data_IF_028523213620
#
_entry.id   IF_028523213620
#
_cell.length_a   1.000
_cell.length_b   1.000
_cell.length_c   1.000
_cell.angle_alpha   90.00
_cell.angle_beta   90.00
_cell.angle_gamma   90.00
#
_symmetry.space_group_name_H-M   'P 1'
#
loop_
_entity.id
_entity.type
_entity.pdbx_description
1 polymer ?
#
# COMPACT_ATOMS: atom_id res chain seq x y z
N UNK A 1 -37.15 1.15 28.78
CA UNK A 1 -36.40 2.29 28.91
C UNK A 1 -36.35 1.96 26.74
N UNK A 2 -36.92 3.31 26.16
CA UNK A 2 -37.00 3.08 24.85
C UNK A 2 -35.99 3.77 24.08
N UNK A 3 -35.52 3.14 23.23
CA UNK A 3 -34.50 3.57 22.32
C UNK A 3 -34.98 4.15 21.11
N UNK A 4 -34.45 5.64 20.84
CA UNK A 4 -34.88 6.38 19.90
C UNK A 4 -34.28 6.02 18.46
N UNK A 5 -34.71 5.89 17.91
CA UNK A 5 -34.20 5.87 16.56
C UNK A 5 -33.64 6.97 16.06
N UNK A 6 -32.72 7.08 15.41
CA UNK A 6 -32.26 8.38 14.02
C UNK A 6 -32.85 8.76 13.56
N UNK A 7 -33.76 7.36 12.46
CA UNK A 7 -34.27 7.78 11.27
C UNK A 7 -36.27 8.96 11.42
N UNK A 8 -36.01 9.23 12.75
CA UNK A 8 -37.01 10.45 13.00
C UNK A 8 -36.18 11.97 12.56
N UNK A 9 -35.01 12.17 13.11
CA UNK A 9 -34.30 13.34 13.07
C UNK A 9 -34.35 13.91 11.74
N UNK A 10 -34.53 13.29 10.46
CA UNK A 10 -33.89 13.10 9.13
C UNK A 10 -34.96 13.58 8.36
N UNK A 11 -36.09 13.20 8.88
CA UNK A 11 -37.44 13.35 7.98
C UNK A 11 -38.35 14.61 8.88
N UNK A 12 -37.82 14.96 10.03
CA UNK A 12 -38.17 16.57 10.37
C UNK A 12 -37.05 17.51 9.64
N UNK A 13 -36.07 17.39 9.71
CA UNK A 13 -35.05 18.37 8.73
C UNK A 13 -35.42 18.53 7.44
N UNK A 14 -35.66 17.78 6.49
CA UNK A 14 -35.98 17.62 5.41
C UNK A 14 -37.49 18.50 5.23
N UNK A 15 -38.52 18.58 6.19
CA UNK A 15 -39.91 19.10 5.52
C UNK A 15 -39.35 20.62 6.24
N UNK A 16 -38.18 20.86 6.90
CA UNK A 16 -38.23 22.68 7.32
C UNK A 16 -37.28 23.39 6.11
N UNK A 17 -36.85 22.59 4.90
CA UNK A 17 -36.35 23.07 4.02
C UNK A 17 -37.27 23.65 3.17
N UNK A 18 -38.14 22.93 2.84
CA UNK A 18 -38.91 23.29 1.69
C UNK A 18 -40.03 24.42 1.64
N UNK A 19 -40.25 25.07 2.11
CA UNK A 19 -41.21 26.28 2.72
C UNK A 19 -41.06 27.66 2.26
N UNK A 20 -39.65 28.15 2.58
CA UNK A 20 -39.59 29.69 2.07
C UNK A 20 -38.65 30.03 1.00
N UNK A 21 -39.12 30.35 0.00
CA UNK A 21 -38.62 30.68 -1.32
C UNK A 21 -38.63 31.82 -1.47
N UNK A 22 -38.60 32.73 -0.80
CA UNK A 22 -38.44 33.96 -0.87
C UNK A 22 -37.94 35.12 -1.82
N UNK A 23 -38.61 35.56 -2.80
CA UNK A 23 -37.80 35.94 -4.12
C UNK A 23 -37.16 37.29 -3.73
N UNK A 24 -36.31 37.86 -3.60
CA UNK A 24 -35.97 39.36 -3.66
C UNK A 24 -35.45 40.12 -4.87
N UNK A 25 -36.42 41.09 -5.12
CA UNK A 25 -36.70 41.76 -5.92
C UNK A 25 -35.12 42.69 -6.19
N UNK A 26 -34.32 43.03 -7.00
CA UNK A 26 -33.33 43.62 -7.43
C UNK A 26 -33.35 45.12 -7.03
N UNK A 27 -34.51 45.63 -6.60
CA UNK A 27 -35.01 47.02 -5.84
C UNK A 27 -34.99 46.96 -4.58
N UNK A 28 -35.13 46.15 -3.95
CA UNK A 28 -34.82 46.35 -2.33
C UNK A 28 -33.44 46.29 -1.93
N UNK A 29 -32.54 45.94 -2.44
CA UNK A 29 -31.30 45.56 -2.16
C UNK A 29 -30.18 47.07 -2.03
N UNK A 30 -30.71 47.96 -2.75
CA UNK A 30 -30.60 49.55 -2.58
C UNK A 30 -31.10 50.56 -1.83
N UNK A 31 -31.74 50.29 -1.11
CA UNK A 31 -32.62 50.79 -0.60
C UNK A 31 -32.30 50.71 1.39
N UNK A 32 -31.84 49.96 1.87
CA UNK A 32 -31.00 49.61 3.15
C UNK A 32 -29.73 50.11 3.01
N UNK A 33 -28.85 50.41 2.28
CA UNK A 33 -27.60 50.74 2.27
C UNK A 33 -26.68 51.86 2.74
N UNK A 34 -28.03 52.83 3.39
CA UNK A 34 -27.70 54.37 4.27
C UNK A 34 -28.10 54.48 5.70
N UNK A 35 -27.50 53.77 6.78
CA UNK A 35 -27.28 54.03 7.83
C UNK A 35 -26.76 53.61 8.61
N UNK A 36 -25.42 52.93 8.88
CA UNK A 36 -24.91 51.96 10.01
C UNK A 36 -23.11 52.61 9.81
N UNK A 37 -23.07 53.90 10.62
CA UNK A 37 -21.78 54.40 10.99
C UNK A 37 -21.38 53.64 12.35
N UNK A 38 -20.61 53.04 12.17
CA UNK A 38 -19.36 53.34 13.29
C UNK A 38 -19.79 52.45 14.84
N UNK A 39 -19.52 51.29 15.16
CA UNK A 39 -18.72 51.41 16.19
C UNK A 39 -17.64 50.25 15.56
N UNK A 40 -16.28 50.89 15.60
CA UNK A 40 -15.15 49.75 15.72
C UNK A 40 -14.23 49.50 16.68
N UNK A 41 -15.56 48.69 17.45
CA UNK A 41 -14.16 47.95 19.10
C UNK A 41 -13.20 47.50 18.49
N UNK A 42 -11.98 47.68 18.00
CA UNK A 42 -10.90 46.79 18.05
C UNK A 42 -11.04 45.81 18.94
N UNK A 43 -11.76 44.52 18.89
CA UNK A 43 -11.20 43.24 19.35
C UNK A 43 -10.39 42.53 19.00
N UNK A 44 -9.32 42.21 19.47
CA UNK A 44 -8.32 41.31 19.21
C UNK A 44 -8.44 40.06 18.75
N UNK A 45 -8.82 40.41 17.18
CA UNK A 45 -8.90 38.52 16.57
C UNK A 45 -8.09 37.29 17.05
N UNK A 46 -7.69 37.32 17.93
CA UNK A 46 -7.21 35.87 18.89
C UNK A 46 -7.33 34.69 17.53
N UNK A 47 -6.63 35.04 16.51
CA UNK A 47 -6.48 34.00 16.04
C UNK A 47 -6.03 32.56 16.51
N UNK A 48 -7.15 32.15 16.99
CA UNK A 48 -7.35 30.30 17.35
C UNK A 48 -6.36 29.94 16.31
N UNK A 49 -4.87 29.64 16.51
CA UNK A 49 -4.34 28.73 15.88
C UNK A 49 -5.14 27.07 16.14
N UNK A 50 -6.29 27.58 15.12
CA UNK A 50 -6.68 25.61 15.41
C UNK A 50 -5.25 24.74 14.89
N UNK A 51 -5.18 24.01 16.01
CA UNK A 51 -4.40 22.70 15.72
C UNK A 51 -4.81 22.05 14.66
N UNK A 52 -4.45 22.50 13.58
CA UNK A 52 -4.42 21.76 12.25
C UNK A 52 -3.44 20.26 12.77
N UNK A 53 -4.28 19.16 13.00
CA UNK A 53 -4.18 17.90 12.89
C UNK A 53 -2.74 17.73 12.05
N UNK A 54 -1.97 17.70 12.41
CA UNK A 54 -0.72 17.29 11.43
C UNK A 54 -1.02 15.72 11.19
N UNK A 55 -1.70 15.89 9.78
CA UNK A 55 -2.12 14.02 9.58
C UNK A 55 -0.23 13.58 9.60
N UNK A 56 0.06 12.89 10.55
CA UNK A 56 0.95 12.57 10.77
C UNK A 56 1.27 10.63 9.74
N UNK A 57 2.17 10.61 8.81
CA UNK A 57 2.69 9.64 8.35
C UNK A 57 2.47 8.82 9.17
N UNK A 58 1.70 7.48 8.41
CA UNK A 58 1.78 5.67 9.39
C UNK A 58 3.40 5.39 9.47
N UNK A 59 4.43 6.19 8.83
CA UNK A 59 6.20 6.02 9.10
C UNK A 59 6.54 6.93 10.29
N UNK A 60 5.58 7.75 10.62
CA UNK A 60 6.11 8.78 11.50
C UNK A 60 6.55 8.25 13.09
N UNK A 61 7.55 8.04 13.81
CA UNK A 61 8.09 7.64 14.64
C UNK A 61 9.18 6.06 14.34
N UNK A 62 8.35 5.11 13.02
CA UNK A 62 8.77 3.97 12.83
C UNK A 62 9.71 3.40 13.21
N UNK A 63 10.24 2.20 13.30
CA UNK A 63 11.44 1.20 13.01
C UNK A 63 11.71 0.86 12.06
N UNK A 64 11.98 1.16 10.96
CA UNK A 64 12.90 0.32 9.53
C UNK A 64 13.71 -0.57 9.58
N UNK A 65 13.95 -1.69 9.17
CA UNK A 65 15.10 -2.23 9.08
C UNK A 65 14.91 -2.51 6.98
N UNK A 66 15.76 -1.92 6.22
CA UNK A 66 16.17 -1.89 5.00
C UNK A 66 17.33 -2.66 4.55
N UNK A 67 16.54 -4.28 4.40
CA UNK A 67 17.98 -4.67 3.17
C UNK A 67 17.70 -5.01 2.43
N UNK A 68 19.02 -5.05 1.69
CA UNK A 68 19.11 -4.85 -0.11
C UNK A 68 20.49 -5.92 -0.48
N UNK A 69 20.65 -6.38 -1.26
CA UNK A 69 21.13 -6.88 -2.38
C UNK A 69 21.18 -8.06 -3.30
N UNK A 70 21.80 -9.27 -3.57
CA UNK A 70 21.49 -10.31 -4.29
C UNK A 70 22.03 -9.80 -5.57
N UNK A 71 21.00 -10.17 -6.82
CA UNK A 71 21.37 -9.51 -7.85
C UNK A 71 21.26 -8.40 -8.04
N UNK A 72 22.22 -7.47 -8.53
CA UNK A 72 22.78 -6.36 -8.84
C UNK A 72 21.69 -5.18 -9.67
N UNK A 73 21.66 -6.75 -10.78
CA UNK A 73 20.88 -6.32 -12.32
C UNK A 73 19.51 -5.37 -12.23
N UNK A 74 19.07 -6.17 -10.48
CA UNK A 74 17.97 -4.98 -10.37
C UNK A 74 17.58 -3.45 -9.43
N UNK A 75 19.06 -3.29 -9.71
CA UNK A 75 19.14 -1.95 -9.06
C UNK A 75 18.89 -1.90 -7.54
N UNK A 76 19.32 -2.38 -6.40
CA UNK A 76 18.55 -2.24 -5.47
C UNK A 76 19.13 -1.30 -4.76
N UNK A 77 20.25 -1.02 -5.20
CA UNK A 77 21.25 0.15 -4.43
C UNK A 77 20.34 1.71 -4.95
N UNK A 78 20.07 1.81 -6.50
CA UNK A 78 19.20 2.85 -6.68
C UNK A 78 17.76 2.40 -5.95
N UNK A 79 17.00 1.82 -6.29
CA UNK A 79 15.66 1.23 -5.30
C UNK A 79 15.96 2.03 -3.93
N UNK A 80 17.03 1.83 -3.05
CA UNK A 80 17.45 2.25 -1.37
C UNK A 80 17.15 3.70 -1.76
N UNK A 81 18.32 4.12 -3.22
CA UNK A 81 18.10 5.98 -3.05
C UNK A 81 17.11 6.56 -2.89
N UNK A 82 15.85 6.05 -3.93
CA UNK A 82 14.99 6.36 -3.58
C UNK A 82 13.90 6.32 -2.45
N UNK A 83 13.71 4.79 -1.94
CA UNK A 83 12.60 4.67 -0.59
C UNK A 83 13.43 5.10 0.34
N UNK A 84 14.40 4.66 0.91
CA UNK A 84 15.16 5.44 2.16
C UNK A 84 15.15 6.71 2.53
N UNK A 85 15.53 7.58 1.67
CA UNK A 85 15.17 9.36 2.19
C UNK A 85 14.01 9.24 2.03
N UNK A 86 12.90 8.72 1.25
CA UNK A 86 11.58 8.99 1.01
C UNK A 86 10.68 8.88 2.85
N UNK A 87 11.22 7.29 3.06
CA UNK A 87 10.66 6.90 4.48
C UNK A 87 11.03 7.80 5.91
N UNK A 88 12.70 8.25 5.33
CA UNK A 88 12.89 9.55 6.79
C UNK A 88 12.15 10.75 6.12
N UNK A 89 12.43 11.00 5.46
CA UNK A 89 11.32 12.24 5.17
C UNK A 89 9.92 11.49 5.71
N UNK A 90 8.86 11.22 6.30
CA UNK A 90 7.94 10.85 6.31
C UNK A 90 8.47 10.03 7.74
N UNK A 91 9.62 10.86 8.48
CA UNK A 91 9.51 10.36 9.98
C UNK A 91 9.87 8.86 10.27
N UNK A 92 10.25 8.78 9.62
CA UNK A 92 11.03 6.70 9.82
C UNK A 92 12.41 7.34 10.75
N UNK A 93 12.91 5.98 11.05
CA UNK A 93 13.72 6.20 11.33
C UNK A 93 14.59 4.51 10.69
N UNK A 94 15.10 4.61 9.70
CA UNK A 94 15.45 3.68 8.42
C UNK A 94 17.38 2.70 9.01
N UNK A 95 17.21 1.70 9.49
CA UNK A 95 18.36 0.83 9.23
C UNK A 95 18.74 0.12 8.14
N UNK A 96 20.32 0.72 7.31
CA UNK A 96 19.95 0.40 6.41
C UNK A 96 21.46 -1.15 6.56
N UNK A 97 20.80 -2.44 5.84
CA UNK A 97 21.94 -3.28 5.73
C UNK A 97 21.96 -4.08 4.14
N UNK A 98 23.27 -4.61 3.85
CA UNK A 98 24.00 -5.00 2.96
C UNK A 98 24.09 -6.65 3.08
N UNK A 99 23.48 -6.84 4.69
CA UNK A 99 23.54 -8.24 4.69
C UNK A 99 22.49 -9.10 5.49
N UNK A 100 22.03 -10.70 5.11
CA UNK A 100 20.87 -11.13 5.58
C UNK A 100 20.81 -11.03 7.60
N UNK A 101 22.48 -10.70 7.78
CA UNK A 101 22.85 -10.87 9.52
C UNK A 101 22.36 -9.91 9.89
N UNK A 102 21.67 -9.05 9.25
CA UNK A 102 20.54 -7.94 10.09
C UNK A 102 19.59 -8.75 10.77
N UNK A 103 18.98 -9.73 10.23
CA UNK A 103 17.79 -10.26 10.41
C UNK A 103 18.08 -11.18 12.15
N UNK A 104 19.26 -11.21 12.17
CA UNK A 104 19.63 -12.39 14.04
C UNK A 104 20.01 -11.04 15.07
N UNK A 105 20.31 -9.88 13.92
CA UNK A 105 20.86 -8.54 15.11
C UNK A 105 19.60 -7.86 15.67
N UNK A 106 18.66 -8.11 14.52
CA UNK A 106 17.20 -7.27 14.89
C UNK A 106 16.49 -7.27 16.36
N UNK A 107 15.92 -6.28 16.47
CA UNK A 107 15.55 -5.92 17.93
C UNK A 107 13.98 -5.90 17.19
N UNK A 108 13.30 -7.33 17.62
CA UNK A 108 11.84 -7.94 16.77
C UNK A 108 10.80 -6.63 17.24
N UNK A 109 10.84 -6.73 19.01
CA UNK A 109 10.00 -6.03 19.64
C UNK A 109 9.95 -4.34 19.48
N UNK A 110 11.32 -3.80 19.49
CA UNK A 110 11.02 -2.43 18.64
C UNK A 110 11.02 -1.87 17.40
N UNK A 111 11.27 -3.40 16.03
CA UNK A 111 11.30 -3.19 15.11
C UNK A 111 9.75 -3.47 14.57
N UNK A 112 9.39 -2.22 13.40
CA UNK A 112 7.81 -2.04 13.02
C UNK A 112 7.86 -2.39 11.61
N UNK A 113 8.71 -2.82 10.75
CA UNK A 113 8.62 -2.85 9.42
C UNK A 113 10.19 -3.66 8.95
N UNK A 114 10.09 -4.37 8.34
CA UNK A 114 10.93 -4.90 6.94
C UNK A 114 10.68 -4.37 5.76
N UNK A 115 11.64 -4.12 5.16
CA UNK A 115 11.94 -3.98 3.99
C UNK A 115 12.64 -4.56 3.43
N UNK A 116 12.49 -5.55 2.18
CA UNK A 116 13.29 -6.34 1.44
C UNK A 116 13.85 -6.47 -0.14
N UNK A 117 14.78 -6.34 -0.63
CA UNK A 117 14.66 -6.05 -2.05
C UNK A 117 16.27 -6.37 -1.82
N UNK A 118 16.06 -8.46 -2.29
CA UNK A 118 17.32 -8.98 -2.31
C UNK A 118 17.13 -10.20 -2.95
N UNK A 119 17.03 -10.22 -4.74
CA UNK A 119 17.12 -10.45 -5.18
C UNK A 119 17.89 -12.33 -5.28
N UNK A 120 17.02 -13.19 -6.07
CA UNK A 120 17.85 -14.26 -5.38
C UNK A 120 18.56 -14.98 -4.31
N UNK A 121 19.85 -15.84 -4.48
CA UNK A 121 20.32 -15.84 -2.88
C UNK A 121 19.97 -16.75 -2.28
N UNK A 122 20.84 -17.07 -1.12
CA UNK A 122 20.60 -17.88 -0.12
C UNK A 122 20.29 -17.79 1.46
N UNK A 123 19.24 -17.86 2.01
CA UNK A 123 19.18 -17.64 3.67
C UNK A 123 19.45 -19.10 4.35
N UNK A 124 20.82 -18.50 5.29
CA UNK A 124 20.18 -19.21 5.96
C UNK A 124 19.36 -19.95 7.15
N UNK A 125 19.33 -21.05 7.37
CA UNK A 125 18.03 -21.94 8.25
C UNK A 125 17.83 -20.57 9.48
N UNK A 126 18.89 -19.85 10.42
CA UNK A 126 19.11 -18.96 11.07
C UNK A 126 18.44 -17.71 10.83
N UNK A 127 18.72 -17.70 9.33
CA UNK A 127 18.27 -16.03 9.49
C UNK A 127 16.62 -16.17 8.50
N UNK A 128 16.55 -17.39 8.06
CA UNK A 128 15.11 -17.62 7.75
C UNK A 128 14.45 -17.33 9.29
N UNK A 129 14.16 -18.07 9.73
CA UNK A 129 13.93 -18.26 11.49
C UNK A 129 13.63 -17.26 12.19
N UNK A 130 14.80 -16.19 11.96
CA UNK A 130 14.98 -15.00 12.66
C UNK A 130 13.81 -14.09 11.91
N UNK A 131 13.73 -14.05 10.66
CA UNK A 131 12.84 -13.37 9.85
C UNK A 131 11.52 -13.65 9.61
N UNK A 132 11.11 -14.96 9.56
CA UNK A 132 9.82 -15.56 9.68
C UNK A 132 9.18 -15.49 11.05
N UNK A 133 9.35 -15.64 12.36
CA UNK A 133 9.05 -15.13 13.70
C UNK A 133 9.22 -13.89 13.99
N UNK A 134 9.77 -12.88 13.24
CA UNK A 134 9.44 -11.50 13.18
C UNK A 134 8.82 -11.04 13.32
N UNK A 135 8.36 -11.29 11.23
CA UNK A 135 6.69 -11.04 11.26
C UNK A 135 5.65 -11.92 11.52
N UNK A 136 5.88 -13.44 11.94
CA UNK A 136 4.61 -13.79 12.77
C UNK A 136 4.48 -13.10 14.17
N UNK A 137 5.49 -12.58 14.71
CA UNK A 137 4.99 -11.70 15.73
C UNK A 137 4.52 -10.36 15.68
N UNK A 138 4.23 -9.89 14.05
CA UNK A 138 3.79 -8.71 13.85
C UNK A 138 4.25 -7.53 13.23
N UNK A 139 5.45 -7.89 13.24
CA UNK A 139 6.44 -7.17 12.36
C UNK A 139 6.13 -6.88 10.73
N UNK A 140 5.88 -5.62 10.22
CA UNK A 140 5.72 -5.93 8.86
C UNK A 140 6.57 -5.95 8.44
N UNK A 141 6.10 -6.84 6.68
CA UNK A 141 7.33 -6.65 5.30
C UNK A 141 6.61 -6.22 4.79
N UNK A 142 7.63 -5.41 3.56
CA UNK A 142 7.24 -5.36 2.24
C UNK A 142 8.68 -5.00 1.34
N UNK A 143 8.02 -5.26 0.15
CA UNK A 143 9.21 -5.58 -0.95
C UNK A 143 8.52 -5.78 -1.81
N UNK A 144 9.41 -5.51 -3.14
CA UNK A 144 9.05 -5.46 -4.42
C UNK A 144 9.95 -6.36 -5.57
N UNK A 145 9.06 -6.97 -6.65
CA UNK A 145 9.70 -7.81 -7.52
C UNK A 145 10.80 -8.70 -7.21
N UNK A 146 11.38 -8.63 -8.11
CA UNK A 146 12.72 -10.15 -7.56
C UNK A 146 13.13 -9.61 -6.46
N UNK A 147 12.99 -8.56 -5.42
CA UNK A 147 13.79 -8.22 -4.08
C UNK A 147 12.88 -9.18 -3.03
N UNK A 148 11.57 -9.76 -3.40
CA UNK A 148 10.51 -10.07 -2.08
C UNK A 148 10.47 -10.97 -2.82
N UNK A 149 9.81 -11.31 -3.92
CA UNK A 149 9.25 -12.53 -5.17
C UNK A 149 10.52 -13.52 -5.51
N UNK A 150 11.17 -13.05 -5.79
CA UNK A 150 12.17 -13.96 -6.37
C UNK A 150 13.80 -14.43 -5.03
N UNK A 151 13.56 -14.13 -4.10
CA UNK A 151 14.06 -14.35 -3.27
C UNK A 151 14.25 -15.94 -2.29
N UNK A 152 15.63 -16.22 -2.27
CA UNK A 152 15.79 -17.55 -1.70
C UNK A 152 14.88 -18.80 -2.34
N UNK A 153 14.91 -19.15 -3.43
CA UNK A 153 14.24 -19.44 -4.18
C UNK A 153 13.77 -21.33 -3.70
N UNK A 154 14.52 -21.91 -3.27
CA UNK A 154 14.34 -23.40 -2.62
C UNK A 154 13.71 -23.15 -1.19
N UNK A 155 13.84 -21.79 -0.50
CA UNK A 155 13.03 -21.70 0.57
C UNK A 155 11.43 -21.85 0.43
N UNK A 156 11.00 -22.99 1.13
CA UNK A 156 9.26 -22.82 1.00
C UNK A 156 8.46 -22.24 1.93
N UNK A 157 9.01 -22.35 2.63
CA UNK A 157 8.55 -21.63 4.04
C UNK A 157 8.89 -20.05 3.91
N UNK A 158 9.55 -19.21 3.45
CA UNK A 158 9.67 -18.15 3.18
C UNK A 158 8.75 -17.43 1.64
N UNK A 159 8.57 -18.19 1.13
CA UNK A 159 8.06 -18.32 -0.16
C UNK A 159 6.03 -18.18 0.46
N UNK A 160 5.85 -19.21 1.53
CA UNK A 160 4.79 -18.95 2.04
C UNK A 160 4.50 -17.76 2.84
N UNK A 161 5.10 -17.27 3.60
CA UNK A 161 5.41 -15.95 3.87
C UNK A 161 5.18 -14.50 2.75
N UNK A 162 5.78 -14.93 1.69
CA UNK A 162 5.62 -13.62 1.05
C UNK A 162 4.29 -13.73 0.29
N UNK A 163 3.14 -15.26 -0.12
CA UNK A 163 2.57 -15.11 -0.81
C UNK A 163 2.36 -15.80 -2.35
N UNK A 164 3.88 -15.72 -2.74
CA UNK A 164 3.86 -16.09 -4.11
C UNK A 164 5.65 -16.35 -4.57
N UNK A 165 5.98 -16.41 -5.70
CA UNK A 165 7.15 -16.80 -6.09
C UNK A 165 6.94 -16.78 -7.37
N UNK A 166 8.51 -15.91 -8.40
CA UNK A 166 8.18 -15.91 -9.39
C UNK A 166 8.76 -16.93 -10.24
N UNK A 167 8.56 -16.85 -11.24
CA UNK A 167 8.36 -18.14 -12.51
C UNK A 167 9.16 -18.12 -13.52
N UNK A 168 8.65 -17.00 -14.06
CA UNK A 168 9.14 -16.46 -15.24
C UNK A 168 8.94 -15.41 -15.45
N UNK A 169 9.09 -14.45 -16.92
CA UNK A 169 8.96 -13.46 -17.70
C UNK A 169 8.96 -13.87 -18.71
N UNK A 170 8.26 -14.05 -19.39
CA UNK A 170 8.57 -14.47 -21.39
C UNK A 170 8.61 -12.70 -22.20
N UNK A 171 9.58 -12.91 -22.52
CA UNK A 171 9.69 -11.88 -23.21
C UNK A 171 10.63 -10.90 -22.98
N UNK A 172 11.04 -11.10 -21.73
CA UNK A 172 11.86 -10.13 -21.00
C UNK A 172 11.25 -8.89 -20.47
N UNK A 173 11.70 -7.47 -21.23
CA UNK A 173 11.37 -6.19 -20.94
C UNK A 173 10.44 -6.13 -21.76
N UNK A 174 8.73 -5.51 -21.72
CA UNK A 174 7.91 -5.57 -22.22
C UNK A 174 7.03 -4.95 -21.81
N UNK A 175 6.17 -4.38 -22.97
CA UNK A 175 5.05 -3.05 -22.38
C UNK A 175 3.88 -4.46 -21.87
N UNK A 176 2.99 -3.86 -21.21
CA UNK A 176 2.33 -4.58 -20.63
C UNK A 176 1.26 -3.57 -19.64
N UNK A 177 0.20 -4.33 -19.49
CA UNK A 177 -1.09 -3.67 -18.93
C UNK A 177 -1.05 -4.27 -17.28
N UNK A 178 -1.17 -3.36 -16.37
CA UNK A 178 -1.07 -3.22 -14.72
C UNK A 178 -3.12 -3.09 -14.59
N UNK A 179 -4.13 -3.62 -14.13
CA UNK A 179 -5.21 -3.70 -14.28
C UNK A 179 -5.18 -3.19 -12.34
N UNK A 180 -6.38 -2.40 -12.10
CA UNK A 180 -6.68 -2.02 -10.79
C UNK A 180 -8.16 -3.08 -10.28
N UNK A 181 -8.00 -3.70 -9.97
CA UNK A 181 -9.20 -4.79 -9.45
C UNK A 181 -9.44 -4.81 -7.87
N UNK A 182 -9.09 -4.12 -7.33
CA UNK A 182 -9.43 -3.55 -5.71
C UNK A 182 -9.27 -1.86 -5.84
N UNK A 183 -10.78 -1.38 -6.16
CA UNK A 183 -10.44 0.11 -6.14
C UNK A 183 -10.60 0.80 -4.50
N UNK A 184 -11.46 -0.20 -3.77
CA UNK A 184 -11.81 0.49 -2.53
C UNK A 184 -10.75 0.55 -1.57
N UNK A 185 -9.83 -0.55 -1.83
CA UNK A 185 -8.40 -0.91 -1.27
C UNK A 185 -7.56 0.66 -0.99
N UNK A 186 -7.30 0.62 0.45
CA UNK A 186 -6.20 2.27 0.62
C UNK A 186 -4.74 2.11 -0.13
N UNK A 187 -4.80 0.78 -1.30
CA UNK A 187 -3.48 1.09 -1.71
C UNK A 187 -3.37 1.00 -3.17
N UNK A 188 -4.90 1.25 -3.22
CA UNK A 188 -4.61 1.02 -4.97
C UNK A 188 -6.02 2.35 -5.22
N UNK A 189 -6.81 2.68 -3.99
CA UNK A 189 -7.88 3.84 -4.17
C UNK A 189 -7.46 4.94 -4.86
N UNK A 190 -8.70 5.37 -6.12
CA UNK A 190 -8.45 6.30 -6.70
C UNK A 190 -7.13 5.75 -7.69
N UNK A 191 -6.58 4.85 -7.86
CA UNK A 191 -5.48 4.59 -9.56
C UNK A 191 -6.15 3.84 -10.04
N UNK A 192 -5.95 4.46 -10.97
CA UNK A 192 -6.39 3.73 -12.50
C UNK A 192 -5.60 2.38 -13.44
N UNK A 193 -6.13 1.76 -14.19
CA UNK A 193 -5.01 0.77 -15.10
C UNK A 193 -3.74 2.01 -15.40
N UNK A 194 -2.49 1.33 -15.71
CA UNK A 194 -1.84 2.12 -16.00
C UNK A 194 -0.57 0.90 -17.04
N UNK A 195 -0.28 1.30 -17.64
CA UNK A 195 1.10 0.61 -18.67
C UNK A 195 2.47 0.72 -18.10
N UNK A 196 3.05 -0.32 -18.20
CA UNK A 196 4.61 -0.62 -17.73
C UNK A 196 5.15 -0.63 -19.09
N UNK A 197 6.55 -0.51 -19.01
CA UNK A 197 7.67 -1.05 -19.38
C UNK A 197 8.60 -1.78 -18.35
N UNK A 198 8.44 -2.84 -18.55
CA UNK A 198 9.19 -3.91 -17.77
C UNK A 198 9.03 -5.01 -17.83
N UNK A 199 9.89 -5.97 -16.67
CA UNK A 199 9.56 -7.12 -16.85
C UNK A 199 8.42 -8.09 -16.03
N UNK A 200 7.66 -8.44 -17.02
CA UNK A 200 6.32 -8.91 -16.72
C UNK A 200 6.26 -10.26 -15.97
N UNK A 201 5.77 -10.55 -14.39
CA UNK A 201 6.11 -11.40 -13.76
C UNK A 201 5.08 -12.30 -13.76
N UNK A 202 5.26 -13.91 -14.43
CA UNK A 202 4.37 -14.79 -14.26
C UNK A 202 5.13 -15.43 -12.63
N UNK A 203 3.53 -15.29 -11.84
CA UNK A 203 4.19 -16.12 -10.67
C UNK A 203 3.14 -16.96 -10.17
N UNK A 204 4.11 -18.19 -9.33
CA UNK A 204 3.09 -18.73 -8.30
C UNK A 204 2.47 -18.08 -7.41
N UNK A 205 1.19 -18.09 -7.12
CA UNK A 205 0.72 -17.14 -6.11
C UNK A 205 -0.21 -17.49 -4.87
N UNK A 206 0.24 -17.70 -3.77
CA UNK A 206 -0.58 -18.70 -2.84
C UNK A 206 -2.56 -18.05 -2.78
N UNK A 207 -3.36 -18.61 -2.38
CA UNK A 207 -4.86 -18.73 -2.44
C UNK A 207 -5.37 -17.58 -1.68
N UNK A 208 -4.52 -17.54 -0.62
CA UNK A 208 -4.38 -16.92 0.40
C UNK A 208 -4.19 -15.59 0.53
N UNK A 209 -3.76 -14.87 -0.60
CA UNK A 209 -3.34 -13.65 -1.07
C UNK A 209 -4.70 -12.62 -0.77
N UNK A 210 -4.78 -11.45 -0.76
CA UNK A 210 -5.54 -10.41 -0.94
C UNK A 210 -5.18 -9.73 -2.30
N UNK A 211 -5.66 -10.07 -3.78
CA UNK A 211 -4.85 -9.67 -4.55
C UNK A 211 -5.44 -7.93 -5.12
N UNK A 212 -4.62 -6.84 -5.35
CA UNK A 212 -5.39 -5.55 -5.63
C UNK A 212 -4.65 -5.01 -7.37
N UNK A 213 -4.17 -5.63 -7.63
CA UNK A 213 -3.65 -5.52 -9.17
C UNK A 213 -3.22 -6.60 -9.78
N UNK A 214 -3.77 -6.83 -11.22
CA UNK A 214 -3.82 -8.07 -12.36
C UNK A 214 -2.81 -7.56 -13.45
N UNK A 215 -2.08 -8.32 -14.35
CA UNK A 215 -1.96 -8.18 -15.53
C UNK A 215 -2.35 -9.51 -16.11
N UNK A 216 -2.53 -9.39 -17.52
CA UNK A 216 -3.25 -10.16 -18.32
C UNK A 216 -1.63 -10.96 -19.66
N UNK A 217 -1.65 -12.01 -19.48
CA UNK A 217 -0.31 -12.68 -20.66
C UNK A 217 -0.71 -13.06 -22.10
N UNK A 218 -0.03 -12.25 -23.20
CA UNK A 218 -0.18 -12.47 -24.31
C UNK A 218 0.07 -13.95 -24.55
N UNK A 219 0.15 -14.30 -25.87
CA UNK A 219 0.52 -15.59 -26.35
C UNK A 219 1.96 -15.47 -27.13
N UNK A 220 2.21 -14.43 -27.08
CA UNK A 220 3.49 -13.70 -27.86
C UNK A 220 4.60 -14.24 -27.69
N UNK A 221 4.92 -14.04 -26.41
CA UNK A 221 6.33 -14.94 -26.35
C UNK A 221 6.15 -16.37 -25.05
N UNK A 222 5.13 -16.56 -25.08
CA UNK A 222 5.10 -18.24 -24.59
C UNK A 222 3.33 -18.73 -24.84
N UNK A 223 2.73 -19.07 -25.79
CA UNK A 223 1.56 -19.26 -26.46
C UNK A 223 0.92 -20.34 -25.22
N UNK A 224 1.20 -21.25 -25.04
CA UNK A 224 0.27 -21.91 -23.54
C UNK A 224 -0.22 -21.09 -22.19
N UNK A 225 0.19 -19.99 -21.89
CA UNK A 225 -0.08 -18.41 -21.04
C UNK A 225 -1.08 -17.59 -21.53
N UNK A 226 -1.09 -17.84 -22.99
CA UNK A 226 -2.12 -16.34 -23.52
C UNK A 226 -3.27 -16.23 -22.85
N UNK A 227 -3.88 -14.97 -22.13
CA UNK A 227 -4.90 -15.01 -21.63
C UNK A 227 -5.27 -15.23 -19.91
N UNK A 228 -3.86 -16.02 -19.36
CA UNK A 228 -3.74 -16.23 -18.11
C UNK A 228 -3.67 -15.01 -17.56
N UNK A 229 -4.67 -14.48 -16.30
CA UNK A 229 -4.72 -13.22 -15.39
C UNK A 229 -3.56 -13.26 -13.83
N UNK A 230 -2.49 -12.97 -14.04
CA UNK A 230 -1.73 -13.04 -12.67
C UNK A 230 -1.50 -11.93 -12.07
N UNK A 231 -1.93 -12.13 -10.44
CA UNK A 231 -1.40 -11.58 -9.14
C UNK A 231 -0.57 -10.34 -9.90
N UNK A 232 -0.23 -8.87 -9.75
CA UNK A 232 0.92 -8.02 -9.71
C UNK A 232 1.24 -7.16 -8.07
N UNK A 233 -0.10 -6.75 -7.72
CA UNK A 233 0.48 -6.63 -6.72
C UNK A 233 -0.74 -6.94 -5.23
N UNK A 234 -0.12 -7.22 -4.02
CA UNK A 234 -1.25 -8.34 -3.07
C UNK A 234 -0.68 -7.93 -1.61
N UNK A 235 -1.81 -8.19 -0.98
CA UNK A 235 -1.08 -8.29 0.69
C UNK A 235 -1.97 -9.42 1.30
N UNK A 236 -1.22 -9.64 2.01
CA UNK A 236 -1.89 -10.87 3.57
C UNK A 236 -1.30 -10.65 4.74
N UNK A 237 -1.84 -11.44 5.67
CA UNK A 237 -0.97 -11.75 6.98
C UNK A 237 -0.29 -12.96 7.16
N UNK A 238 0.86 -13.03 8.00
CA UNK A 238 1.50 -13.96 8.27
C UNK A 238 1.98 -14.24 9.82
N UNK A 239 1.14 -14.97 10.58
CA UNK A 239 0.85 -14.67 12.07
C UNK A 239 -0.13 -13.03 12.12
N UNK A 240 0.73 -12.88 12.59
CA UNK A 240 -0.01 -11.22 13.09
C UNK A 240 1.00 -10.01 12.46
N UNK A 241 1.42 -10.60 11.12
CA UNK A 241 2.13 -9.75 10.54
C UNK A 241 1.58 -9.09 9.10
N UNK A 242 1.96 -8.04 8.99
CA UNK A 242 1.46 -7.69 7.63
C UNK A 242 2.43 -7.85 6.37
N UNK A 243 2.38 -8.44 5.29
CA UNK A 243 2.71 -9.01 4.33
C UNK A 243 2.65 -7.81 2.83
N UNK A 244 3.21 -7.28 1.86
CA UNK A 244 2.98 -6.56 0.93
C UNK A 244 3.88 -6.95 -0.05
N UNK A 245 3.43 -6.90 -1.11
CA UNK A 245 4.45 -7.32 -2.17
C UNK A 245 3.67 -6.73 -3.62
N UNK A 246 4.47 -6.52 -4.38
CA UNK A 246 4.44 -5.75 -5.63
C UNK A 246 5.45 -6.56 -6.54
N UNK A 247 4.74 -7.11 -7.94
CA UNK A 247 5.83 -7.26 -8.77
C UNK A 247 6.53 -6.45 -9.69
N UNK A 248 5.66 -5.06 -9.17
CA UNK A 248 6.68 -3.80 -9.94
C UNK A 248 7.83 -3.68 -10.03
N UNK A 249 9.22 -2.70 -10.39
CA UNK A 249 9.89 -2.10 -9.97
C UNK A 249 11.55 -3.66 -10.14
N UNK A 250 11.13 -3.72 -11.17
CA UNK A 250 12.38 -4.18 -11.99
C UNK A 250 13.77 -3.38 -11.78
N UNK A 251 13.91 -2.38 -12.46
CA UNK A 251 15.07 -1.37 -12.13
C UNK A 251 14.66 -0.31 -11.28
N UNK A 252 14.79 1.07 -10.73
CA UNK A 252 14.76 1.88 -10.51
C UNK A 252 14.21 3.21 -11.00
N UNK A 253 13.62 3.08 -12.64
CA UNK A 253 13.15 3.82 -13.50
C UNK A 253 11.57 3.36 -13.50
N UNK A 254 11.88 1.99 -13.19
CA UNK A 254 9.99 1.94 -13.42
C UNK A 254 9.34 2.66 -12.08
N UNK A 255 9.56 3.19 -10.78
CA UNK A 255 9.49 4.44 -10.40
C UNK A 255 9.12 5.51 -10.52
N UNK A 256 9.84 5.94 -11.70
CA UNK A 256 8.95 6.93 -12.58
C UNK A 256 7.60 7.23 -13.22
N UNK A 257 7.24 5.71 -13.32
CA UNK A 257 5.30 5.71 -13.37
C UNK A 257 4.77 5.85 -12.23
N UNK A 258 3.99 6.85 -11.72
CA UNK A 258 3.43 7.66 -11.09
C UNK A 258 2.42 6.31 -10.21
N UNK A 259 1.76 5.10 -10.95
CA UNK A 259 0.83 4.86 -10.06
C UNK A 259 1.70 3.71 -9.87
N UNK A 260 3.42 2.85 -9.87
CA UNK A 260 3.45 2.17 -9.45
C UNK A 260 4.80 2.06 -8.10
N UNK A 261 4.40 3.66 -8.42
CA UNK A 261 5.52 4.60 -7.17
C UNK A 261 4.77 4.59 -5.92
N UNK A 262 3.48 5.04 -6.42
CA UNK A 262 2.30 5.00 -5.31
C UNK A 262 1.60 4.23 -4.76
N UNK A 263 1.63 2.89 -5.35
CA UNK A 263 1.06 1.55 -5.01
C UNK A 263 2.36 1.04 -3.95
N UNK A 264 3.59 1.59 -4.18
CA UNK A 264 4.38 0.69 -3.95
C UNK A 264 5.11 1.69 -2.19
N UNK A 265 4.60 3.06 -2.47
CA UNK A 265 4.48 3.92 -1.10
C UNK A 265 3.62 3.73 -0.08
N UNK A 266 2.15 3.10 -0.94
CA UNK A 266 1.13 3.26 0.25
C UNK A 266 1.40 1.50 0.86
N UNK A 267 1.77 0.77 0.02
CA UNK A 267 2.21 -0.76 0.80
C UNK A 267 2.88 -0.71 1.51
N UNK A 268 4.34 -0.08 1.89
CA UNK A 268 5.22 0.01 2.78
C UNK A 268 4.45 0.92 3.66
N UNK A 269 3.64 1.98 4.17
CA UNK A 269 2.46 2.46 4.97
C UNK A 269 1.95 1.74 5.19
N UNK A 270 1.23 1.13 4.50
CA UNK A 270 0.01 -0.17 5.25
C UNK A 270 1.08 -1.52 6.01
N UNK A 271 1.84 -1.50 5.58
CA UNK A 271 2.56 -2.81 6.31
C UNK A 271 3.59 -2.40 7.29
N UNK A 272 3.60 -1.49 7.94
CA UNK A 272 4.34 -0.35 8.76
C UNK A 272 2.94 -0.42 10.08
N UNK A 273 1.88 -0.37 9.70
CA UNK A 273 0.92 -0.76 10.64
C UNK A 273 0.86 -1.57 11.06
N UNK A 274 1.52 -2.75 11.00
CA UNK A 274 1.04 -4.43 11.34
C UNK A 274 0.64 -4.46 12.67
N UNK A 275 1.79 -3.69 13.66
CA UNK A 275 1.45 -3.50 15.42
C UNK A 275 0.49 -2.95 15.91
N UNK A 276 -0.17 -1.78 15.55
CA UNK A 276 -0.74 -0.97 15.62
C UNK A 276 -2.10 -0.87 15.18
N UNK A 277 -2.47 -1.70 13.96
CA UNK A 277 -4.27 -1.67 13.65
C UNK A 277 -4.34 -3.09 13.91
N UNK A 278 -5.55 -3.74 13.75
CA UNK A 278 -5.70 -4.44 13.91
C UNK A 278 -5.71 -5.28 12.39
N UNK A 279 -5.85 -6.49 11.96
CA UNK A 279 -5.62 -7.01 10.34
C UNK A 279 -6.75 -7.05 9.94
N UNK A 280 -6.96 -7.00 8.19
CA UNK A 280 -8.13 -6.91 8.12
C UNK A 280 -8.83 -7.99 7.84
N UNK A 281 -10.16 -8.12 8.20
CA UNK A 281 -10.57 -9.40 7.68
C UNK A 281 -10.85 -9.72 6.47
N UNK A 282 -10.11 -10.30 5.75
CA UNK A 282 -10.58 -10.71 4.46
C UNK A 282 -10.36 -11.71 3.90
N UNK A 283 -11.17 -12.65 3.01
CA UNK A 283 -10.98 -13.98 2.70
C UNK A 283 -11.64 -13.66 1.10
N UNK A 284 -10.37 -13.49 0.04
CA UNK A 284 -10.41 -13.18 -1.06
C UNK A 284 -9.34 -14.17 -2.08
N UNK A 285 -9.32 -15.20 -1.46
CA UNK A 285 -7.87 -16.06 -2.85
C UNK A 285 -8.29 -15.92 -3.83
N UNK A 286 -7.63 -15.94 -4.82
CA UNK A 286 -7.88 -15.78 -5.99
C UNK A 286 -8.70 -16.74 -7.01
N UNK A 287 -8.72 -17.41 -6.49
CA UNK A 287 -9.29 -18.79 -6.63
C UNK A 287 -10.62 -19.41 -5.99
N UNK A 288 -10.82 -18.11 -5.37
CA UNK A 288 -12.52 -18.47 -4.22
C UNK A 288 -13.45 -19.25 -5.26
N UNK A 289 -13.41 -19.05 -6.17
CA UNK A 289 -14.63 -20.12 -7.01
C UNK A 289 -14.49 -21.25 -7.23
N UNK A 290 -13.17 -21.78 -7.06
CA UNK A 290 -12.96 -23.69 -7.74
C UNK A 290 -13.68 -23.95 -7.03
N UNK A 291 -14.18 -23.96 -6.10
CA UNK A 291 -15.44 -24.57 -5.08
C UNK A 291 -16.79 -24.51 -5.30
N UNK A 292 -17.14 -23.82 -6.19
CA UNK A 292 -18.49 -23.52 -7.16
C UNK A 292 -18.34 -24.54 -7.98
N UNK A 293 -17.25 -25.35 -8.69
CA UNK A 293 -17.71 -25.93 -9.91
C UNK A 293 -17.69 -27.28 -10.07
N UNK A 294 -17.78 -27.52 -8.66
CA UNK A 294 -18.26 -28.61 -8.54
C UNK A 294 -19.71 -29.38 -8.77
#
# INVERSE_FOLDING_TARGET
MKICRLEDLYTKITILVKNRIIMISRRSFLSKAAAATVATALTPYVFSRGCIKKNNSPLEGKKVLFVWGGWMGHEPDKCRDIFVPWMESEGAKVTVSETLDAYLKMDKKQLDLIIQIWTMGQITGDQENALLDAISDGVGIAGWHGGLGDSFRNNVAYQFMVGGQWVAHPGGVIDYRVNIVDHDDPITMGLSDFDMHSEQYFMHVDPNVKVLATTTFSDEHADWIGGNVIPVVWKKAYGKGRVFYSSLGHVSADFNVPEALEIQKRGIRWASLSKYEPMEDWKQPVYADWGKRG
#
